data_IF_701884625210
#
_entry.id   IF_701884625210
#
_cell.length_a   1.000
_cell.length_b   1.000
_cell.length_c   1.000
_cell.angle_alpha   90.00
_cell.angle_beta   90.00
_cell.angle_gamma   90.00
#
_symmetry.space_group_name_H-M   'P 1'
#
loop_
_entity.id
_entity.type
_entity.pdbx_description
1 polymer ?
#
# COMPACT_ATOMS: atom_id res chain seq x y z
N UNK A 1 22.72 -0.63 17.37
CA UNK A 1 21.96 -0.15 18.41
C UNK A 1 21.80 1.18 17.48
N UNK A 2 23.24 1.53 17.13
CA UNK A 2 23.00 2.63 16.06
C UNK A 2 22.04 2.85 14.77
N UNK A 3 21.72 2.11 14.12
CA UNK A 3 21.09 1.87 12.85
C UNK A 3 19.16 1.61 13.38
N UNK A 4 19.11 0.94 14.32
CA UNK A 4 17.74 1.02 14.95
C UNK A 4 16.79 2.74 15.42
N UNK A 5 18.29 3.18 15.85
CA UNK A 5 17.79 4.48 16.24
C UNK A 5 17.72 5.81 15.00
N UNK A 6 18.86 5.70 14.18
CA UNK A 6 18.45 6.20 12.66
C UNK A 6 17.18 5.95 12.21
N UNK A 7 16.32 4.91 12.16
CA UNK A 7 15.59 4.17 11.02
C UNK A 7 14.45 4.57 12.25
N UNK A 8 14.24 4.56 13.39
CA UNK A 8 12.99 4.98 13.78
C UNK A 8 13.02 6.31 13.81
N UNK A 9 13.90 7.35 14.05
CA UNK A 9 13.90 8.74 13.88
C UNK A 9 13.33 8.62 12.55
N UNK A 10 13.91 8.45 11.46
CA UNK A 10 13.88 8.61 9.92
C UNK A 10 11.50 8.45 10.27
N UNK A 11 11.44 7.26 10.52
CA UNK A 11 9.89 6.80 10.59
C UNK A 11 8.94 7.76 11.43
N UNK A 12 9.70 8.03 12.43
CA UNK A 12 8.90 8.93 13.08
C UNK A 12 8.49 9.97 12.84
N UNK A 13 9.63 10.75 12.25
CA UNK A 13 9.40 11.86 11.50
C UNK A 13 8.76 12.16 10.35
N UNK A 14 8.90 10.76 9.63
CA UNK A 14 7.99 11.02 8.22
C UNK A 14 6.77 10.92 8.80
N UNK A 15 6.36 10.16 9.50
CA UNK A 15 5.16 9.76 10.07
C UNK A 15 4.45 11.13 10.40
N UNK A 16 5.08 11.81 10.94
CA UNK A 16 4.79 12.84 12.11
C UNK A 16 4.59 14.30 11.03
N UNK A 17 5.08 14.17 9.74
CA UNK A 17 5.01 15.57 8.98
C UNK A 17 4.19 15.10 7.40
N UNK A 18 4.04 13.83 7.43
CA UNK A 18 3.19 12.79 6.14
C UNK A 18 2.55 12.34 6.24
N UNK A 19 1.34 12.48 5.65
CA UNK A 19 0.23 11.56 5.66
C UNK A 19 0.68 9.92 4.90
N UNK A 20 1.28 9.59 5.95
CA UNK A 20 1.89 8.16 4.78
C UNK A 20 2.17 7.20 5.70
N UNK A 21 1.92 5.54 5.63
CA UNK A 21 2.13 4.58 6.33
C UNK A 21 3.58 4.31 5.83
N UNK A 22 4.53 3.87 6.67
CA UNK A 22 5.99 3.02 6.57
C UNK A 22 6.69 2.13 7.49
N UNK A 23 6.92 1.56 7.21
CA UNK A 23 7.27 0.24 7.48
C UNK A 23 8.86 -0.30 7.53
N UNK A 24 9.35 -1.10 8.31
CA UNK A 24 11.02 -1.36 8.07
C UNK A 24 10.45 -2.51 7.65
N UNK A 25 10.83 -3.27 6.08
CA UNK A 25 10.52 -4.09 5.35
C UNK A 25 12.03 -5.42 4.66
N UNK A 26 12.96 -4.77 5.75
CA UNK A 26 14.49 -5.96 4.26
C UNK A 26 15.58 -5.39 5.42
N UNK A 27 16.15 -6.65 5.77
CA UNK A 27 17.73 -6.43 6.02
C UNK A 27 18.03 -6.12 7.05
N UNK A 28 17.13 -6.61 8.35
CA UNK A 28 17.02 -6.00 9.56
C UNK A 28 17.89 -6.71 10.35
N UNK A 29 18.73 -8.09 10.13
CA UNK A 29 19.88 -8.33 10.57
C UNK A 29 20.96 -7.91 10.32
N UNK A 30 20.98 -6.99 9.01
CA UNK A 30 22.35 -6.18 8.62
C UNK A 30 22.62 -4.92 9.13
N UNK A 31 23.67 -4.38 9.87
CA UNK A 31 23.51 -3.35 10.97
C UNK A 31 24.11 -2.33 9.92
N UNK A 32 24.46 -2.22 8.63
CA UNK A 32 24.85 -0.87 7.81
C UNK A 32 23.92 -0.65 7.11
N UNK A 33 22.79 -1.86 6.78
CA UNK A 33 21.54 -1.31 5.88
C UNK A 33 20.06 -1.53 6.19
N UNK A 34 19.10 -0.64 5.83
CA UNK A 34 17.96 -1.10 6.31
C UNK A 34 16.86 -0.48 5.13
N UNK A 35 15.88 -1.63 4.97
CA UNK A 35 15.04 -0.87 3.66
C UNK A 35 13.80 -0.44 4.44
N UNK A 36 12.93 0.18 3.74
CA UNK A 36 12.17 1.37 4.44
C UNK A 36 10.96 0.91 3.27
N UNK A 37 9.82 0.55 3.78
CA UNK A 37 8.51 0.74 2.39
C UNK A 37 7.57 2.02 2.98
N UNK A 38 6.87 2.62 1.93
CA UNK A 38 5.96 3.79 2.25
C UNK A 38 4.84 3.47 1.61
N UNK A 39 3.85 4.04 1.95
CA UNK A 39 2.59 3.66 1.07
C UNK A 39 1.72 5.09 1.65
N UNK A 40 1.62 5.25 0.35
CA UNK A 40 0.11 6.42 0.55
C UNK A 40 -0.58 6.10 -0.67
N UNK A 41 -2.41 6.36 0.20
CA UNK A 41 -3.41 6.32 -0.59
C UNK A 41 -4.42 8.06 -1.32
N UNK A 42 -4.54 8.41 -2.17
CA UNK A 42 -5.03 9.28 -2.49
C UNK A 42 -6.00 9.26 -3.82
N UNK A 43 -6.76 9.99 -4.21
CA UNK A 43 -7.69 9.89 -5.25
C UNK A 43 -6.56 10.33 -6.70
N UNK A 44 -5.79 11.27 -6.50
CA UNK A 44 -5.51 11.74 -7.30
C UNK A 44 -3.41 11.46 -7.76
N UNK A 45 -2.96 10.94 -8.58
CA UNK A 45 -2.17 10.32 -8.82
C UNK A 45 -0.73 11.26 -7.96
N UNK A 46 -1.08 12.94 -8.69
CA UNK A 46 0.32 13.73 -8.62
C UNK A 46 0.58 13.94 -6.76
N UNK A 47 -1.09 13.90 -5.86
CA UNK A 47 -0.70 13.87 -4.51
C UNK A 47 0.13 12.94 -4.06
N UNK A 48 0.14 11.68 -4.22
CA UNK A 48 0.82 10.42 -4.52
C UNK A 48 2.19 10.47 -4.62
N UNK A 49 2.52 11.14 -5.71
CA UNK A 49 3.85 11.38 -6.14
C UNK A 49 4.58 12.71 -5.38
N UNK A 50 4.04 13.63 -5.07
CA UNK A 50 3.97 14.77 -4.29
C UNK A 50 4.69 14.19 -2.57
N UNK A 51 4.26 13.50 -2.36
CA UNK A 51 4.35 12.91 -1.19
C UNK A 51 5.43 11.96 -0.99
N UNK A 52 5.38 11.48 -1.70
CA UNK A 52 6.89 10.46 -1.80
C UNK A 52 7.68 10.99 -1.98
N UNK A 53 7.85 12.18 -3.18
CA UNK A 53 8.93 12.77 -3.41
C UNK A 53 9.40 13.47 -2.30
N UNK A 54 8.46 13.89 -1.19
CA UNK A 54 8.67 14.81 0.00
C UNK A 54 9.81 13.57 1.12
N UNK A 55 8.84 13.16 1.34
CA UNK A 55 9.67 11.71 1.69
C UNK A 55 11.30 11.17 1.31
N UNK A 56 11.57 11.31 0.38
CA UNK A 56 12.43 11.14 -0.29
C UNK A 56 13.53 12.63 0.12
N UNK A 57 13.38 13.10 -0.54
CA UNK A 57 13.89 14.41 0.28
C UNK A 57 14.24 14.13 1.56
N UNK A 58 13.49 13.69 2.01
CA UNK A 58 13.51 14.34 3.62
C UNK A 58 14.71 12.99 4.16
N UNK A 59 14.53 11.73 2.96
CA UNK A 59 15.12 10.57 3.19
C UNK A 59 17.40 10.84 2.70
N UNK A 60 17.40 11.50 1.83
CA UNK A 60 18.30 12.18 1.21
C UNK A 60 18.97 13.34 2.35
N UNK A 61 18.12 13.97 2.64
CA UNK A 61 18.64 14.93 3.76
C UNK A 61 19.45 14.69 5.25
N UNK A 62 19.51 13.17 5.47
CA UNK A 62 19.91 12.31 6.71
C UNK A 62 20.88 12.69 7.37
N UNK A 63 21.47 13.18 8.08
CA UNK A 63 22.88 13.42 8.55
C UNK A 63 23.79 12.14 9.12
N UNK A 64 23.12 10.95 9.49
CA UNK A 64 24.03 9.70 9.65
C UNK A 64 23.48 8.31 8.79
N UNK A 65 22.94 8.97 7.79
CA UNK A 65 22.83 7.29 6.38
C UNK A 65 22.80 8.16 5.26
N UNK A 66 22.75 7.65 4.32
CA UNK A 66 22.67 7.68 3.17
C UNK A 66 21.96 7.23 2.36
N UNK A 67 20.88 8.09 1.14
CA UNK A 67 19.49 7.12 0.48
C UNK A 67 20.66 6.43 -0.59
N UNK A 68 20.89 4.81 -0.52
CA UNK A 68 21.61 4.16 -1.34
C UNK A 68 20.62 3.64 -2.78
N UNK A 69 19.32 3.72 -2.52
CA UNK A 69 18.47 3.44 -3.79
C UNK A 69 17.01 3.59 -3.66
N UNK A 70 16.37 4.30 -4.56
CA UNK A 70 14.75 4.02 -4.56
C UNK A 70 14.03 4.00 -5.61
N UNK A 71 13.20 3.13 -5.41
CA UNK A 71 12.24 2.74 -6.37
C UNK A 71 10.27 3.30 -6.18
N UNK A 72 10.09 4.09 -6.81
CA UNK A 72 8.39 4.23 -6.56
C UNK A 72 7.52 3.80 -7.89
N UNK A 73 6.61 3.46 -7.01
CA UNK A 73 5.23 2.96 -8.29
C UNK A 73 3.71 3.55 -7.83
N UNK A 74 3.15 3.68 -8.84
CA UNK A 74 1.78 4.20 -8.39
C UNK A 74 1.02 3.39 -9.37
N UNK A 75 -0.41 2.64 -8.09
CA UNK A 75 -0.98 1.56 -8.76
C UNK A 75 -2.10 2.14 -8.63
N UNK A 76 -2.89 2.15 -10.25
CA UNK A 76 -4.40 2.66 -10.03
C UNK A 76 -5.48 1.50 -9.35
N UNK A 77 -6.23 2.06 -8.76
CA UNK A 77 -7.59 1.13 -8.56
C UNK A 77 -8.48 1.66 -8.44
N UNK A 78 -8.81 2.68 -10.18
CA UNK A 78 -9.92 2.33 -10.68
C UNK A 78 -10.65 3.30 -10.07
N UNK A 79 -12.10 3.55 -10.06
CA UNK A 79 -13.10 4.35 -9.52
C UNK A 79 -14.12 3.27 -9.07
N UNK A 80 -13.98 3.07 -7.16
CA UNK A 80 -14.67 2.60 -6.27
C UNK A 80 -14.39 1.00 -6.68
N UNK A 81 -13.30 0.89 -6.84
CA UNK A 81 -12.47 -0.17 -6.96
C UNK A 81 -13.31 -1.69 -8.58
N UNK A 82 -13.95 -0.91 -9.03
CA UNK A 82 -13.91 -0.80 -10.03
C UNK A 82 -12.76 -1.16 -11.29
N UNK A 83 -12.35 -1.73 -11.89
CA UNK A 83 -10.81 -1.71 -13.13
C UNK A 83 -9.71 -1.93 -12.56
N UNK A 84 -9.86 -2.78 -11.44
CA UNK A 84 -8.05 -3.67 -10.76
C UNK A 84 -8.20 -4.40 -11.81
N UNK A 85 -7.17 -4.71 -12.47
CA UNK A 85 -6.97 -5.78 -13.12
C UNK A 85 -6.29 -7.31 -12.07
N UNK A 86 -6.95 -8.31 -11.71
CA UNK A 86 -6.97 -9.18 -10.93
C UNK A 86 -7.75 -8.48 -9.39
N UNK A 87 -8.64 -7.56 -9.58
CA UNK A 87 -9.59 -7.31 -8.02
C UNK A 87 -10.64 -8.55 -7.51
N UNK A 88 -11.11 -8.57 -6.22
CA UNK A 88 -11.78 -9.40 -5.92
C UNK A 88 -13.44 -9.56 -6.81
N UNK A 89 -14.01 -8.52 -7.72
CA UNK A 89 -15.04 -8.34 -8.51
C UNK A 89 -14.37 -9.74 -9.91
N UNK A 90 -13.00 -10.31 -10.16
CA UNK A 90 -12.66 -11.04 -10.57
C UNK A 90 -12.79 -12.50 -10.22
N UNK A 91 -12.82 -12.48 -8.69
CA UNK A 91 -13.43 -13.86 -8.16
C UNK A 91 -14.57 -14.24 -7.68
N UNK A 92 -15.63 -12.84 -8.23
CA UNK A 92 -17.02 -13.23 -7.48
C UNK A 92 -17.63 -14.03 -8.62
N UNK A 93 -16.66 -14.29 -9.70
CA UNK A 93 -17.86 -14.99 -11.10
C UNK A 93 -18.26 -16.34 -10.78
N UNK A 94 -17.73 -16.93 -9.57
CA UNK A 94 -18.29 -18.43 -9.52
C UNK A 94 -19.55 -18.64 -8.45
N UNK A 95 -20.03 -17.60 -8.01
CA UNK A 95 -21.33 -17.66 -7.34
C UNK A 95 -22.95 -18.07 -7.74
N UNK A 96 -22.92 -17.34 -8.89
CA UNK A 96 -24.41 -17.60 -9.66
C UNK A 96 -24.61 -18.78 -9.94
N UNK A 97 -24.59 -19.48 -9.65
CA UNK A 97 -24.98 -20.86 -9.46
C UNK A 97 -26.46 -21.00 -9.16
N UNK A 98 -27.74 -21.20 -9.75
CA UNK A 98 -28.48 -21.45 -9.88
C UNK A 98 -29.20 -22.52 -8.40
N UNK A 99 -30.47 -21.30 -8.14
CA UNK A 99 -31.37 -21.19 -7.47
C UNK A 99 -32.43 -21.62 -8.11
N UNK A 100 -32.61 -22.79 -8.99
CA UNK A 100 -33.99 -22.78 -9.53
C UNK A 100 -35.71 -23.16 -8.31
N UNK A 101 -36.44 -22.37 -8.75
CA UNK A 101 -37.43 -21.93 -8.08
C UNK A 101 -38.83 -23.72 -8.34
N UNK A 102 -38.36 -24.44 -7.72
CA UNK A 102 -39.28 -25.55 -7.82
C UNK A 102 -40.60 -24.97 -7.44
N UNK A 103 -41.64 -24.70 -8.06
CA UNK A 103 -42.59 -24.22 -8.38
C UNK A 103 -43.47 -25.77 -8.00
N UNK A 104 -43.90 -25.89 -6.58
CA UNK A 104 -45.15 -26.79 -6.27
C UNK A 104 -46.58 -26.24 -6.62
N UNK A 105 -47.05 -26.46 -7.86
CA UNK A 105 -48.39 -26.20 -8.35
C UNK A 105 -49.20 -27.54 -6.97
N UNK A 106 -49.49 -26.95 -5.86
CA UNK A 106 -50.35 -27.89 -5.35
C UNK A 106 -52.20 -27.65 -5.70
N UNK A 107 -52.57 -28.43 -6.95
CA UNK A 107 -54.02 -28.61 -7.24
C UNK A 107 -54.19 -29.22 -6.40
N UNK A 108 -55.79 -29.57 -6.28
CA UNK A 108 -56.90 -29.78 -5.69
C UNK A 108 -57.18 -29.34 -4.24
N UNK A 109 -58.60 -28.53 -4.31
CA UNK A 109 -59.58 -28.45 -3.57
C UNK A 109 -61.37 -28.10 -4.02
#
# INVERSE_FOLDING_TARGET
KDRRQVVRSFKERVQARLRISVAEVGDLERPSYAVVAMAVVSNEAAVCDEVLAKAATMASTLANAVLADRATEVVPYGHGGSGIRGGIEQLRLSEDSDWSEDEEEEDAR
#
